data_IF_411303704921
#
_entry.id   IF_411303704921
#
_cell.length_a   1.000
_cell.length_b   1.000
_cell.length_c   1.000
_cell.angle_alpha   90.00
_cell.angle_beta   90.00
_cell.angle_gamma   90.00
#
_symmetry.space_group_name_H-M   'P 1'
#
loop_
_entity.id
_entity.type
_entity.pdbx_description
1 polymer ?
#
# COMPACT_ATOMS: atom_id res chain seq x y z
N UNK A 1 -12.70 -3.90 42.01
CA UNK A 1 -13.30 -3.53 40.65
C UNK A 1 -13.07 -3.85 39.60
N UNK A 2 -12.88 -5.51 39.37
CA UNK A 2 -12.87 -5.86 38.14
C UNK A 2 -13.48 -5.46 37.23
N UNK A 3 -13.66 -4.37 35.93
CA UNK A 3 -14.28 -4.30 34.56
C UNK A 3 -14.74 -5.86 34.31
N UNK A 4 -15.42 -6.12 34.21
CA UNK A 4 -16.40 -6.98 33.17
C UNK A 4 -16.13 -6.88 31.93
N UNK A 5 -15.21 -7.24 30.86
CA UNK A 5 -14.94 -6.81 29.73
C UNK A 5 -16.04 -7.53 29.29
N UNK A 6 -16.81 -6.42 28.40
CA UNK A 6 -18.06 -7.54 27.61
C UNK A 6 -17.25 -8.44 26.29
N UNK A 7 -18.22 -9.34 26.85
CA UNK A 7 -17.18 -10.60 25.77
C UNK A 7 -17.38 -10.63 24.12
N UNK A 8 -18.48 -9.27 23.78
CA UNK A 8 -18.38 -8.46 22.03
C UNK A 8 -17.17 -7.79 22.37
N UNK A 9 -16.50 -7.07 23.15
CA UNK A 9 -15.53 -6.03 22.70
C UNK A 9 -14.20 -7.30 22.55
N UNK A 10 -13.90 -8.38 23.36
CA UNK A 10 -13.13 -9.17 23.74
C UNK A 10 -13.55 -10.17 21.93
N UNK A 11 -14.24 -10.19 21.11
CA UNK A 11 -14.38 -10.33 20.06
C UNK A 11 -13.85 -9.81 18.88
N UNK A 12 -14.34 -8.93 19.59
CA UNK A 12 -14.07 -7.23 18.00
C UNK A 12 -12.52 -7.45 18.07
N UNK A 13 -12.04 -7.50 19.68
CA UNK A 13 -10.28 -7.63 19.84
C UNK A 13 -9.42 -8.54 19.15
N UNK A 14 -9.40 -9.50 19.28
CA UNK A 14 -9.51 -10.71 18.57
C UNK A 14 -9.18 -10.78 16.96
N UNK A 15 -10.52 -10.51 16.81
CA UNK A 15 -10.74 -10.03 15.01
C UNK A 15 -9.94 -9.01 14.50
N UNK A 16 -9.54 -7.60 15.46
CA UNK A 16 -8.92 -6.99 14.84
C UNK A 16 -7.72 -7.33 14.86
N UNK A 17 -6.83 -8.25 16.04
CA UNK A 17 -5.75 -8.87 15.98
C UNK A 17 -5.36 -9.69 14.77
N UNK A 18 -6.45 -10.67 14.54
CA UNK A 18 -6.30 -11.29 13.66
C UNK A 18 -5.56 -11.11 12.29
N UNK A 19 -6.57 -9.31 11.94
CA UNK A 19 -6.71 -8.99 10.56
C UNK A 19 -5.37 -8.18 10.88
N UNK A 20 -4.47 -7.62 12.03
CA UNK A 20 -3.47 -6.86 11.71
C UNK A 20 -2.15 -7.97 11.86
N UNK A 21 -2.44 -9.26 11.81
CA UNK A 21 -1.22 -10.11 12.10
C UNK A 21 -1.07 -10.67 10.34
N UNK A 22 -2.28 -10.61 9.78
CA UNK A 22 -2.40 -10.88 8.79
C UNK A 22 -1.86 -10.28 7.54
N UNK A 23 -2.13 -9.01 8.04
CA UNK A 23 -1.72 -7.35 6.94
C UNK A 23 0.00 -7.25 7.49
N UNK A 24 0.33 -7.58 8.54
CA UNK A 24 1.76 -7.62 8.79
C UNK A 24 2.75 -8.70 8.02
N UNK A 25 2.08 -10.15 8.31
CA UNK A 25 2.33 -11.08 7.71
C UNK A 25 2.68 -11.23 5.87
N UNK A 26 1.75 -10.23 5.80
CA UNK A 26 1.76 -9.77 3.72
C UNK A 26 2.68 -9.19 3.88
N UNK A 27 2.77 -7.68 3.83
CA UNK A 27 3.61 -7.04 4.07
C UNK A 27 4.69 -7.41 4.27
N UNK A 28 5.67 -8.39 5.21
CA UNK A 28 6.29 -9.33 5.26
C UNK A 28 6.83 -9.62 3.89
N UNK A 29 6.12 -10.58 3.64
CA UNK A 29 6.45 -11.77 2.53
C UNK A 29 6.56 -10.78 1.12
N UNK A 30 5.54 -10.12 1.00
CA UNK A 30 5.94 -8.75 -0.60
C UNK A 30 7.20 -7.99 -0.06
N UNK A 31 7.35 -7.78 0.88
CA UNK A 31 9.02 -6.80 1.13
C UNK A 31 10.04 -7.81 0.44
N UNK A 32 9.81 -8.78 1.18
CA UNK A 32 10.91 -10.16 0.97
C UNK A 32 10.95 -10.66 -0.36
N UNK A 33 9.94 -10.26 -1.16
CA UNK A 33 9.98 -10.69 -2.30
C UNK A 33 10.53 -9.17 -3.60
N UNK A 34 10.19 -8.49 -2.33
CA UNK A 34 10.28 -6.79 -3.67
C UNK A 34 12.04 -6.60 -3.64
N UNK A 35 12.49 -7.26 -2.71
CA UNK A 35 13.90 -7.19 -2.14
C UNK A 35 14.67 -8.29 -3.21
N UNK A 36 14.14 -9.48 -3.35
CA UNK A 36 14.79 -9.87 -4.31
C UNK A 36 14.91 -9.84 -5.33
N UNK A 37 13.45 -9.08 -6.18
CA UNK A 37 13.50 -8.49 -7.82
C UNK A 37 14.18 -7.45 -7.29
N UNK A 38 14.23 -6.40 -6.38
CA UNK A 38 15.48 -5.75 -6.72
C UNK A 38 16.95 -5.91 -6.75
N UNK A 39 17.09 -7.14 -6.28
CA UNK A 39 18.43 -7.67 -6.64
C UNK A 39 18.52 -7.95 -7.80
N UNK A 40 17.83 -8.42 -8.11
CA UNK A 40 17.27 -9.38 -9.67
C UNK A 40 17.55 -8.29 -11.19
N UNK A 41 17.26 -7.15 -10.46
CA UNK A 41 16.50 -6.28 -11.02
C UNK A 41 18.49 -5.21 -11.52
N UNK A 42 18.98 -4.97 -9.92
CA UNK A 42 20.36 -4.64 -10.27
C UNK A 42 21.13 -6.25 -11.38
N UNK A 43 21.02 -6.74 -10.98
CA UNK A 43 21.98 -7.90 -11.73
C UNK A 43 22.00 -7.78 -12.94
N UNK A 44 20.80 -8.09 -13.73
CA UNK A 44 19.95 -7.65 -14.98
C UNK A 44 20.38 -6.48 -15.91
N UNK A 45 20.44 -5.14 -14.54
CA UNK A 45 20.67 -4.11 -15.51
C UNK A 45 22.48 -3.76 -15.13
N UNK A 46 23.37 -4.16 -14.75
CA UNK A 46 24.54 -4.93 -14.64
C UNK A 46 25.32 -5.44 -15.92
N UNK A 47 24.40 -6.75 -16.03
CA UNK A 47 25.25 -7.05 -17.32
C UNK A 47 24.76 -6.51 -18.46
N UNK A 48 24.09 -5.51 -18.94
CA UNK A 48 23.44 -4.44 -19.82
C UNK A 48 24.02 -3.63 -20.30
N UNK A 49 23.62 -3.10 -21.54
CA UNK A 49 24.75 -1.69 -22.75
C UNK A 49 25.11 -0.43 -21.49
N UNK A 50 25.53 0.22 -21.54
CA UNK A 50 26.01 1.31 -20.67
C UNK A 50 24.69 2.67 -20.47
N UNK A 51 24.57 3.22 -22.25
CA UNK A 51 23.95 4.34 -22.25
C UNK A 51 22.87 4.43 -21.62
N UNK A 52 21.98 3.27 -21.48
CA UNK A 52 20.41 3.21 -20.72
C UNK A 52 20.60 2.84 -19.52
N UNK A 53 21.83 2.46 -18.74
CA UNK A 53 21.48 1.38 -17.46
C UNK A 53 21.57 2.69 -16.30
N UNK A 54 22.08 4.10 -16.42
CA UNK A 54 21.92 4.83 -15.31
C UNK A 54 20.22 5.28 -15.12
N UNK A 55 19.18 5.34 -16.05
CA UNK A 55 17.92 5.92 -16.17
C UNK A 55 17.39 4.48 -15.54
N UNK A 56 17.64 3.17 -16.03
CA UNK A 56 16.91 2.13 -15.70
C UNK A 56 17.25 2.13 -14.36
N UNK A 57 18.60 2.24 -13.39
CA UNK A 57 18.49 2.25 -12.25
C UNK A 57 17.70 3.01 -11.29
N UNK A 58 18.16 4.01 -11.48
CA UNK A 58 17.45 5.44 -11.34
C UNK A 58 15.89 5.47 -10.94
N UNK A 59 15.29 4.33 -11.87
CA UNK A 59 14.15 4.24 -11.66
C UNK A 59 13.91 2.72 -10.89
N UNK A 60 14.76 2.09 -10.73
CA UNK A 60 14.77 0.87 -9.76
C UNK A 60 14.66 1.05 -8.63
N UNK A 61 15.89 2.44 -8.22
CA UNK A 61 16.00 2.64 -7.05
C UNK A 61 15.20 3.16 -6.08
N UNK A 62 14.12 4.42 -7.27
CA UNK A 62 12.92 5.76 -6.53
C UNK A 62 11.69 4.58 -6.40
N UNK A 63 11.91 3.32 -7.03
CA UNK A 63 10.47 2.62 -6.98
C UNK A 63 10.98 1.66 -5.78
N UNK A 64 12.03 1.20 -5.06
CA UNK A 64 12.64 0.75 -3.86
C UNK A 64 11.77 1.47 -2.75
N UNK A 65 12.42 2.73 -3.03
CA UNK A 65 12.29 3.49 -1.78
C UNK A 65 10.69 3.88 -1.85
N UNK A 66 10.19 4.02 -2.69
CA UNK A 66 9.06 4.43 -2.37
C UNK A 66 8.22 3.05 -1.92
N UNK A 67 8.16 1.85 -2.83
CA UNK A 67 7.84 1.00 -1.79
C UNK A 67 8.28 0.61 -0.64
N UNK A 68 9.01 0.65 0.28
CA UNK A 68 9.76 0.78 1.67
C UNK A 68 9.23 2.03 2.49
N UNK A 69 9.05 3.39 1.58
CA UNK A 69 8.57 4.47 2.76
C UNK A 69 6.72 3.74 2.97
N UNK A 70 6.06 3.30 1.77
CA UNK A 70 4.61 2.89 1.98
C UNK A 70 4.71 1.96 2.76
N UNK A 71 5.41 0.84 3.15
CA UNK A 71 5.72 -0.18 4.11
C UNK A 71 5.84 0.51 5.14
N UNK A 72 7.00 0.78 5.82
CA UNK A 72 6.90 1.68 7.30
C UNK A 72 6.21 2.49 7.10
N UNK A 73 5.05 3.09 6.69
CA UNK A 73 3.78 4.26 6.81
C UNK A 73 3.04 3.28 7.12
N UNK A 74 2.32 2.24 6.16
CA UNK A 74 1.60 0.94 7.03
C UNK A 74 1.71 0.41 8.10
N UNK A 75 2.85 0.15 8.18
CA UNK A 75 3.55 -0.19 10.02
C UNK A 75 3.04 0.74 11.05
N UNK A 76 3.50 1.81 10.95
CA UNK A 76 3.38 3.41 11.59
C UNK A 76 1.87 3.65 11.46
N UNK A 77 1.13 3.47 10.48
CA UNK A 77 -0.51 3.53 10.95
C UNK A 77 -1.02 2.68 11.69
N UNK A 78 -0.49 1.51 11.52
CA UNK A 78 -1.23 -0.09 12.15
C UNK A 78 -1.20 0.28 13.91
N UNK A 79 0.64 0.78 14.07
CA UNK A 79 0.70 1.43 15.76
C UNK A 79 0.38 2.24 16.26
N UNK A 80 -0.03 3.35 15.47
CA UNK A 80 -0.86 4.94 15.62
C UNK A 80 -2.90 4.41 16.25
N UNK A 81 -3.03 3.59 15.47
CA UNK A 81 -4.34 2.88 15.58
C UNK A 81 -4.49 2.14 16.51
N UNK A 82 -3.31 1.15 16.93
CA UNK A 82 -3.63 0.17 18.42
C UNK A 82 -3.04 1.35 19.35
N UNK A 83 -2.62 2.22 19.35
CA UNK A 83 -2.72 2.97 20.86
C UNK A 83 -3.92 3.77 20.79
N UNK A 84 -4.37 4.64 19.81
CA UNK A 84 -5.98 5.04 19.73
C UNK A 84 -6.55 4.39 20.50
N UNK A 85 -6.69 3.58 19.67
CA UNK A 85 -7.72 2.02 20.26
C UNK A 85 -7.74 2.04 21.87
N UNK A 86 -6.55 1.98 22.41
CA UNK A 86 -6.17 1.80 23.66
C UNK A 86 -6.43 2.61 24.53
N UNK A 87 -6.29 3.93 24.16
CA UNK A 87 -6.34 5.45 24.65
C UNK A 87 -8.24 5.29 25.03
N UNK A 88 -9.09 5.12 23.61
CA UNK A 88 -10.15 5.40 23.61
C UNK A 88 -11.16 4.22 24.42
N UNK A 89 -10.73 2.77 24.71
CA UNK A 89 -10.99 1.76 25.94
C UNK A 89 -11.04 1.75 27.07
N UNK A 90 -9.90 2.81 27.65
CA UNK A 90 -9.21 3.23 28.90
C UNK A 90 -9.85 4.61 29.41
N UNK A 91 -10.09 5.64 28.46
CA UNK A 91 -11.17 6.73 28.70
C UNK A 91 -12.31 7.27 27.63
N UNK A 92 -13.07 6.80 28.42
CA UNK A 92 -14.47 7.08 27.98
C UNK A 92 -15.12 9.11 27.09
N UNK A 93 -13.96 9.03 26.81
CA UNK A 93 -13.47 10.18 25.57
C UNK A 93 -14.89 10.42 24.53
N UNK A 94 -15.72 11.52 24.50
CA UNK A 94 -16.40 12.03 23.35
C UNK A 94 -16.31 11.44 22.01
N UNK A 95 -17.34 10.67 21.63
CA UNK A 95 -17.53 10.24 20.39
C UNK A 95 -17.43 11.11 19.65
N UNK A 96 -17.71 12.54 19.29
CA UNK A 96 -17.11 13.30 18.18
C UNK A 96 -15.74 13.38 17.68
N UNK A 97 -14.90 13.53 19.05
CA UNK A 97 -13.37 13.54 18.55
C UNK A 97 -13.32 12.14 17.72
N UNK A 98 -13.54 10.70 18.22
CA UNK A 98 -13.32 10.14 17.37
C UNK A 98 -13.69 9.61 15.81
N UNK A 99 -14.64 10.19 15.22
CA UNK A 99 -14.96 10.46 14.28
C UNK A 99 -14.28 11.31 13.36
N UNK A 100 -14.06 12.60 14.02
CA UNK A 100 -12.34 13.43 13.52
C UNK A 100 -11.61 12.91 12.76
N UNK A 101 -10.90 12.23 14.30
CA UNK A 101 -9.64 11.48 13.77
C UNK A 101 -9.76 10.17 13.03
N UNK A 102 -11.12 9.39 13.11
CA UNK A 102 -11.00 8.50 11.89
C UNK A 102 -11.26 8.99 10.14
N UNK A 103 -11.95 10.23 10.22
CA UNK A 103 -12.03 10.47 9.04
C UNK A 103 -11.02 11.12 8.41
N UNK A 104 -10.30 11.58 9.24
CA UNK A 104 -8.61 12.38 8.30
C UNK A 104 -7.92 10.98 8.50
N UNK A 105 -7.74 10.00 9.19
CA UNK A 105 -6.72 8.72 8.80
C UNK A 105 -7.44 8.18 7.53
N UNK A 106 -8.81 8.05 7.39
CA UNK A 106 -9.42 7.70 6.26
C UNK A 106 -8.76 7.87 5.54
N UNK A 107 -8.72 9.64 4.67
CA UNK A 107 -8.47 10.81 4.11
C UNK A 107 -7.17 10.44 3.51
N UNK A 108 -6.22 10.63 4.32
CA UNK A 108 -4.91 10.10 4.37
C UNK A 108 -4.58 8.97 3.42
N UNK A 109 -5.04 8.01 4.43
CA UNK A 109 -4.99 6.03 3.65
C UNK A 109 -5.47 6.58 2.42
N UNK A 110 -6.35 7.19 2.03
CA UNK A 110 -6.76 6.68 0.33
C UNK A 110 -6.14 7.60 -0.42
N UNK A 111 -5.26 8.71 -0.06
CA UNK A 111 -4.66 9.85 -0.82
C UNK A 111 -3.58 8.87 -0.79
N UNK A 112 -3.13 8.66 0.24
CA UNK A 112 -1.57 7.63 0.09
C UNK A 112 -2.11 6.17 -1.04
N UNK A 113 -3.00 5.60 -1.06
CA UNK A 113 -2.84 4.28 -1.70
C UNK A 113 -3.23 5.11 -3.22
N UNK A 114 -4.08 6.17 -3.23
CA UNK A 114 -4.35 6.28 -4.17
C UNK A 114 -2.74 7.16 -5.50
N UNK A 115 -1.91 7.61 -4.87
CA UNK A 115 -0.95 8.19 -5.14
C UNK A 115 0.21 7.27 -5.31
N UNK A 116 0.34 6.31 -4.29
CA UNK A 116 1.60 4.85 -4.48
C UNK A 116 0.91 4.28 -5.94
N UNK A 117 -0.10 3.89 -6.07
CA UNK A 117 -1.00 2.77 -7.29
C UNK A 117 -0.86 4.07 -8.74
N UNK A 118 -0.71 5.63 -8.37
CA UNK A 118 -0.22 6.59 -10.11
C UNK A 118 1.23 5.94 -10.08
N UNK A 119 1.53 6.39 -8.96
CA UNK A 119 3.71 6.51 -9.51
C UNK A 119 4.16 5.20 -9.76
N UNK A 120 3.04 3.67 -8.90
CA UNK A 120 3.98 2.97 -9.55
C UNK A 120 3.64 2.54 -10.73
N UNK A 121 2.50 2.45 -10.91
CA UNK A 121 1.90 2.28 -12.52
C UNK A 121 2.59 3.23 -13.49
N UNK A 122 3.03 4.59 -13.45
CA UNK A 122 3.29 5.22 -13.93
C UNK A 122 4.96 4.77 -14.45
N UNK A 123 5.24 4.84 -13.59
CA UNK A 123 6.98 4.19 -13.02
C UNK A 123 6.89 2.72 -13.80
N UNK A 124 5.91 1.50 -13.48
CA UNK A 124 6.06 0.54 -15.21
C UNK A 124 6.21 0.63 -15.92
N UNK A 125 4.96 1.89 -16.23
CA UNK A 125 4.93 2.22 -17.78
C UNK A 125 6.26 2.65 -18.69
N UNK A 126 7.07 3.82 -18.10
CA UNK A 126 8.31 4.34 -18.02
C UNK A 126 9.15 2.97 -18.14
N UNK A 127 8.69 2.24 -17.81
CA UNK A 127 10.06 1.06 -17.66
C UNK A 127 9.76 -0.01 -18.57
N UNK A 128 8.81 -0.03 -19.21
CA UNK A 128 7.85 -0.49 -19.94
C UNK A 128 8.54 -0.06 -21.45
N UNK A 129 8.46 1.36 -21.49
CA UNK A 129 8.83 1.97 -22.93
C UNK A 129 10.35 2.25 -23.12
N UNK A 130 11.03 1.88 -21.68
CA UNK A 130 12.79 1.84 -22.43
C UNK A 130 13.14 0.81 -22.40
N UNK A 131 12.43 -0.59 -21.94
CA UNK A 131 12.99 -1.69 -22.50
C UNK A 131 12.77 -1.88 -23.78
N UNK A 132 11.30 -1.76 -24.32
CA UNK A 132 10.98 -2.01 -25.80
C UNK A 132 11.00 -1.13 -26.56
N UNK A 133 11.78 -0.22 -26.84
CA UNK A 133 12.35 0.89 -27.45
C UNK A 133 11.43 1.52 -28.51
N UNK A 134 10.03 1.95 -28.21
CA UNK A 134 8.89 2.07 -28.59
C UNK A 134 8.13 1.17 -29.75
N UNK A 135 7.92 0.04 -29.40
CA UNK A 135 7.33 -0.86 -29.89
C UNK A 135 5.76 -0.94 -28.99
N UNK A 136 4.89 -0.01 -29.36
CA UNK A 136 3.64 0.25 -28.99
C UNK A 136 2.62 -1.18 -28.56
N UNK A 137 2.92 -2.08 -29.17
CA UNK A 137 2.04 -3.34 -28.90
C UNK A 137 2.41 -4.50 -27.71
N UNK A 138 3.83 -3.90 -26.95
CA UNK A 138 3.44 -4.02 -25.33
C UNK A 138 3.22 -3.34 -24.57
N UNK A 139 3.03 -2.07 -25.21
CA UNK A 139 1.60 -1.11 -23.71
C UNK A 139 0.31 -1.54 -23.82
N UNK A 140 -0.17 -2.05 -24.49
CA UNK A 140 -1.24 -2.78 -24.56
C UNK A 140 -1.56 -3.35 -22.87
N UNK A 141 -1.07 -4.34 -22.62
CA UNK A 141 -1.07 -5.01 -21.50
C UNK A 141 -1.26 -4.51 -20.14
N UNK A 142 -0.19 -3.71 -20.05
CA UNK A 142 -0.04 -2.36 -18.60
C UNK A 142 -1.16 -2.06 -19.22
N UNK A 143 -1.65 -0.82 -20.33
CA UNK A 143 -2.73 -0.11 -20.43
C UNK A 143 -3.91 -0.74 -20.03
N UNK A 144 -4.40 -2.17 -20.57
CA UNK A 144 -5.19 -3.01 -19.99
C UNK A 144 -5.33 -3.14 -18.51
N UNK A 145 -4.34 -3.83 -17.89
CA UNK A 145 -4.71 -3.66 -16.36
C UNK A 145 -5.02 -2.30 -15.44
N UNK A 146 -4.18 -0.79 -16.26
CA UNK A 146 -4.48 0.50 -15.71
C UNK A 146 -5.91 0.49 -15.55
N UNK A 147 -6.48 0.56 -17.00
CA UNK A 147 -7.94 0.10 -17.18
C UNK A 147 -9.17 -0.56 -16.39
N UNK A 148 -8.43 -1.84 -15.90
CA UNK A 148 -9.39 -2.79 -15.02
C UNK A 148 -9.21 -2.08 -13.70
N UNK A 149 -8.23 -1.86 -13.59
CA UNK A 149 -8.11 -0.88 -11.98
C UNK A 149 -8.90 0.21 -11.66
N UNK A 150 -9.10 1.28 -12.69
CA UNK A 150 -9.92 2.14 -12.86
C UNK A 150 -11.66 1.64 -12.63
N UNK A 151 -11.97 0.76 -13.18
CA UNK A 151 -13.01 0.24 -13.89
C UNK A 151 -13.40 0.01 -12.42
N UNK A 152 -12.50 -1.27 -11.62
CA UNK A 152 -13.03 -1.22 -10.17
C UNK A 152 -13.16 -0.57 -9.01
N UNK A 153 -12.59 0.89 -8.98
CA UNK A 153 -12.93 2.34 -8.38
C UNK A 153 -13.85 3.08 -9.25
N UNK A 154 -14.28 2.72 -9.86
CA UNK A 154 -15.86 2.93 -10.68
C UNK A 154 -17.08 2.35 -10.34
N UNK A 155 -16.68 0.85 -9.99
CA UNK A 155 -17.89 -0.14 -9.81
C UNK A 155 -17.98 0.31 -7.81
N UNK A 156 -16.75 1.23 -7.26
CA UNK A 156 -16.59 0.45 -5.59
C UNK A 156 -17.31 1.93 -5.43
N UNK A 157 -17.37 2.86 -6.45
CA UNK A 157 -18.37 4.43 -5.99
C UNK A 157 -19.74 4.24 -6.32
N UNK A 158 -20.10 3.80 -7.11
CA UNK A 158 -21.32 3.32 -7.66
C UNK A 158 -22.23 2.49 -7.48
N UNK A 159 -21.56 1.38 -6.09
CA UNK A 159 -22.71 0.47 -5.65
C UNK A 159 -23.11 1.44 -3.91
N UNK A 160 -24.75 1.12 -4.06
CA UNK A 160 -25.36 2.02 -3.06
C UNK A 160 -24.68 0.84 -1.71
N UNK A 161 -24.35 1.51 -0.90
CA UNK A 161 -23.94 0.66 0.36
C UNK A 161 -25.56 0.56 0.84
N UNK A 162 -25.85 -0.75 1.04
CA UNK A 162 -27.49 -0.69 1.75
C UNK A 162 -26.60 -1.13 3.30
#
# INVERSE_FOLDING_TARGET
MYYAVDPAQFASLCVLMSNALSIACTTLVLYGLYIVLFILAIRAITQRNPPRRRTLLAVTSVMFFLGTCDAVATVALIGITMRLFKEVVQESSDPLHLLRVLDVLQLMEILRATLNIVVTDLLFLYRCYIIWDSRKKVLILPALCILATISQWDLFHTLPRK
#
